data_IF_503510434931
#
_entry.id   IF_503510434931
#
_cell.length_a   1.000
_cell.length_b   1.000
_cell.length_c   1.000
_cell.angle_alpha   90.00
_cell.angle_beta   90.00
_cell.angle_gamma   90.00
#
_symmetry.space_group_name_H-M   'P 1'
#
loop_
_entity.id
_entity.type
_entity.pdbx_description
1 polymer ?
#
# COMPACT_ATOMS: atom_id res chain seq x y z
N UNK A 1 11.64 -38.74 5.24
CA UNK A 1 10.64 -38.76 4.50
C UNK A 1 9.59 -37.85 4.79
N UNK A 2 9.46 -36.95 3.58
CA UNK A 2 8.74 -35.57 4.00
C UNK A 2 8.05 -34.71 5.23
N UNK A 3 8.39 -33.52 5.92
CA UNK A 3 7.82 -33.01 6.48
C UNK A 3 7.27 -32.16 5.34
N UNK A 4 6.10 -31.95 5.71
CA UNK A 4 4.81 -31.35 4.91
C UNK A 4 5.18 -29.89 4.47
N UNK A 5 5.61 -29.28 3.62
CA UNK A 5 5.87 -27.81 3.07
C UNK A 5 4.47 -27.38 3.78
N UNK A 6 3.36 -27.85 4.01
CA UNK A 6 2.00 -27.02 3.67
C UNK A 6 1.59 -26.44 4.61
N UNK A 7 2.50 -26.19 5.81
CA UNK A 7 2.01 -25.33 6.94
C UNK A 7 2.68 -23.74 6.66
N UNK A 8 3.58 -23.84 5.83
CA UNK A 8 4.24 -22.58 5.69
C UNK A 8 3.03 -21.50 4.89
N UNK A 9 1.94 -22.07 4.50
CA UNK A 9 0.87 -21.35 3.28
C UNK A 9 -0.15 -21.24 4.06
N UNK A 10 -0.56 -20.85 5.07
CA UNK A 10 -0.97 -19.41 5.97
C UNK A 10 -0.30 -18.44 5.49
N UNK A 11 0.29 -18.12 4.41
CA UNK A 11 0.49 -16.46 4.53
C UNK A 11 -0.70 -15.44 4.58
N UNK A 12 0.25 -14.78 5.43
CA UNK A 12 -1.42 -13.43 6.14
C UNK A 12 -2.02 -12.63 4.49
N UNK A 13 -3.07 -12.96 4.86
CA UNK A 13 -3.54 -12.19 3.40
C UNK A 13 -3.50 -11.14 3.35
N UNK A 14 -3.24 -9.85 4.58
CA UNK A 14 -3.01 -8.92 4.43
C UNK A 14 -1.61 -8.39 4.18
N UNK A 15 -0.70 -9.32 4.38
CA UNK A 15 0.71 -9.18 4.03
C UNK A 15 0.94 -9.46 2.65
N UNK A 16 0.28 -10.36 1.91
CA UNK A 16 0.01 -10.83 0.30
C UNK A 16 -0.20 -10.06 -0.13
N UNK A 17 -1.82 -8.94 0.27
CA UNK A 17 -1.66 -8.56 -0.47
C UNK A 17 -1.07 -6.77 -0.56
N UNK A 18 -0.54 -6.45 0.63
CA UNK A 18 0.75 -5.20 1.22
C UNK A 18 1.76 -5.38 -0.13
N UNK A 19 2.32 -6.39 0.06
CA UNK A 19 3.21 -7.01 -1.15
C UNK A 19 2.30 -6.93 -2.99
N UNK A 20 1.50 -6.87 -3.13
CA UNK A 20 0.84 -6.74 -4.15
C UNK A 20 1.07 -5.17 -4.62
N UNK A 21 0.66 -4.17 -3.10
CA UNK A 21 0.53 -2.91 -3.29
C UNK A 21 1.52 -2.65 -3.40
N UNK A 22 2.89 -3.21 -3.06
CA UNK A 22 4.44 -2.39 -2.93
C UNK A 22 4.29 -1.06 -3.87
N UNK A 23 4.18 -1.50 -5.26
CA UNK A 23 4.62 -0.83 -6.57
C UNK A 23 3.93 0.27 -6.72
N UNK A 24 2.79 0.75 -6.08
CA UNK A 24 1.51 1.48 -5.61
C UNK A 24 2.00 2.38 -5.00
N UNK A 25 2.31 1.81 -4.06
CA UNK A 25 3.09 2.78 -2.59
C UNK A 25 4.44 3.48 -3.00
N UNK A 26 4.99 2.86 -4.02
CA UNK A 26 6.64 3.35 -4.48
C UNK A 26 5.57 4.21 -5.60
N UNK A 27 4.77 4.60 -5.97
CA UNK A 27 4.77 5.44 -7.25
C UNK A 27 3.80 6.73 -6.39
N UNK A 28 3.09 6.59 -5.26
CA UNK A 28 2.89 7.76 -4.63
C UNK A 28 3.88 8.14 -3.47
N UNK A 29 4.63 7.54 -3.29
CA UNK A 29 6.14 8.51 -2.54
C UNK A 29 7.12 9.15 -3.72
N UNK A 30 7.44 8.97 -5.22
CA UNK A 30 7.70 9.38 -6.03
C UNK A 30 7.18 10.61 -6.18
N UNK A 31 5.30 10.43 -7.08
CA UNK A 31 4.78 11.23 -7.15
C UNK A 31 4.80 12.66 -6.08
N UNK A 32 4.96 12.42 -4.83
CA UNK A 32 4.51 13.29 -3.30
C UNK A 32 6.31 13.83 -3.86
N UNK A 33 7.07 13.04 -4.15
CA UNK A 33 8.55 13.52 -4.21
C UNK A 33 8.42 14.41 -5.47
N UNK A 34 8.00 14.85 -6.39
CA UNK A 34 7.35 15.83 -7.65
C UNK A 34 8.32 14.80 -8.91
N UNK A 35 8.07 13.66 -9.31
CA UNK A 35 8.09 12.55 -9.87
C UNK A 35 7.26 12.72 -10.90
N UNK A 36 7.25 13.72 -12.14
CA UNK A 36 6.05 13.74 -12.99
C UNK A 36 5.48 12.24 -13.65
N UNK A 37 6.39 11.70 -13.92
CA UNK A 37 6.76 10.01 -14.62
C UNK A 37 5.83 9.86 -13.72
N UNK A 38 5.58 9.05 -12.15
CA UNK A 38 4.89 8.83 -11.56
C UNK A 38 3.53 8.93 -11.36
N UNK A 39 3.59 10.71 -11.23
CA UNK A 39 2.27 11.03 -11.35
C UNK A 39 1.37 10.78 -12.36
N UNK A 40 1.56 11.14 -13.45
CA UNK A 40 1.10 10.22 -14.84
C UNK A 40 0.91 8.95 -14.56
N UNK A 41 1.30 8.01 -13.64
CA UNK A 41 1.32 6.72 -13.63
C UNK A 41 -0.12 6.54 -12.87
N UNK A 42 0.45 7.41 -11.79
CA UNK A 42 -0.95 6.92 -10.64
C UNK A 42 -1.84 7.47 -10.91
N UNK A 43 -1.87 8.80 -11.12
CA UNK A 43 -3.41 9.92 -11.84
C UNK A 43 -4.41 8.97 -12.08
N UNK A 44 -4.19 7.75 -13.44
CA UNK A 44 -4.79 7.49 -14.10
C UNK A 44 -5.57 5.94 -13.23
N UNK A 45 -4.22 5.31 -12.65
CA UNK A 45 -5.01 4.38 -12.12
C UNK A 45 -5.87 4.49 -10.70
N UNK A 46 -5.45 6.09 -9.85
CA UNK A 46 -6.58 6.11 -8.88
C UNK A 46 -7.97 6.49 -9.49
N UNK A 47 -7.54 7.15 -10.75
CA UNK A 47 -9.47 7.09 -11.30
C UNK A 47 -10.14 5.52 -11.68
N UNK A 48 -9.30 4.61 -12.27
CA UNK A 48 -9.64 3.41 -11.97
C UNK A 48 -10.40 3.12 -10.56
N UNK A 49 -8.84 3.22 -9.85
CA UNK A 49 -9.59 2.53 -8.47
C UNK A 49 -10.63 3.08 -7.78
N UNK A 50 -10.68 4.62 -8.67
CA UNK A 50 -12.28 5.27 -7.46
C UNK A 50 -13.25 4.79 -8.29
N UNK A 51 -13.40 4.34 -9.20
CA UNK A 51 -14.83 3.23 -9.87
C UNK A 51 -15.12 2.28 -9.20
N UNK A 52 -14.20 0.83 -8.61
CA UNK A 52 -14.54 0.22 -7.77
C UNK A 52 -15.26 0.63 -6.50
N UNK A 53 -16.06 -0.38 -6.23
CA UNK A 53 -16.86 -0.12 -5.24
C UNK A 53 -15.88 -0.74 -3.63
N UNK A 54 -15.22 -1.55 -3.90
CA UNK A 54 -14.11 -1.77 -2.60
C UNK A 54 -13.00 -1.02 -2.42
N UNK A 55 -12.29 -0.12 -3.23
CA UNK A 55 -11.27 0.53 -3.43
C UNK A 55 -11.21 2.28 -3.60
N UNK A 56 -12.74 2.41 -3.81
CA UNK A 56 -13.10 4.10 -4.04
C UNK A 56 -12.50 5.24 -2.90
N UNK A 57 -12.92 4.66 -1.86
CA UNK A 57 -12.67 5.19 -0.35
C UNK A 57 -11.03 5.20 -0.60
N UNK A 58 -9.80 4.08 -0.84
CA UNK A 58 -8.44 4.08 -0.60
C UNK A 58 -8.28 4.83 -1.84
N UNK A 59 -8.65 4.99 -3.15
CA UNK A 59 -8.35 6.28 -4.03
C UNK A 59 -8.58 7.41 -3.77
N UNK A 60 -9.40 8.01 -2.98
CA UNK A 60 -9.69 9.14 -2.41
C UNK A 60 -8.93 9.46 -1.24
N UNK A 61 -8.58 8.65 0.02
CA UNK A 61 -7.49 8.80 0.60
C UNK A 61 -5.92 8.82 -0.05
N UNK A 62 -5.68 8.05 -0.86
CA UNK A 62 -4.54 8.76 -2.05
C UNK A 62 -4.58 9.79 -2.50
N UNK A 63 -5.51 10.21 -3.09
CA UNK A 63 -5.29 11.63 -3.60
C UNK A 63 -5.04 12.75 -2.71
N UNK A 64 -5.53 12.57 -1.43
CA UNK A 64 -5.69 13.03 0.02
C UNK A 64 -3.95 13.93 0.21
N UNK A 65 -3.55 12.14 0.42
CA UNK A 65 -1.95 12.07 0.21
C UNK A 65 -0.48 12.99 -0.13
N UNK A 66 -1.53 12.25 -1.70
CA UNK A 66 -0.84 13.31 -3.13
C UNK A 66 -1.03 15.21 -2.83
N UNK A 67 -1.84 15.24 -2.19
CA UNK A 67 -2.02 17.02 -1.84
C UNK A 67 -1.77 17.84 -0.72
N UNK A 68 -0.93 16.31 -0.46
CA UNK A 68 -0.27 16.57 1.09
C UNK A 68 -0.58 16.41 2.24
N UNK A 69 -1.55 16.26 2.59
CA UNK A 69 -2.46 15.62 4.03
C UNK A 69 -2.05 14.04 4.07
N UNK A 70 -1.26 14.08 5.57
CA UNK A 70 -0.93 12.68 5.93
C UNK A 70 -1.51 12.93 7.09
N UNK A 71 -2.54 12.78 7.50
CA UNK A 71 -3.16 12.58 9.12
C UNK A 71 -4.26 11.51 9.25
N UNK A 72 -3.76 10.44 9.27
CA UNK A 72 -4.73 8.97 9.29
C UNK A 72 -6.09 9.16 9.69
N UNK A 73 -6.12 9.92 10.69
CA UNK A 73 -7.33 10.21 11.48
C UNK A 73 -8.34 10.99 10.87
N UNK A 74 -7.98 11.81 9.44
CA UNK A 74 -8.92 12.17 8.68
C UNK A 74 -8.51 11.61 7.37
N UNK A 75 -8.01 10.82 7.03
CA UNK A 75 -7.73 10.00 5.84
C UNK A 75 -8.27 8.55 6.37
N UNK A 76 -8.67 8.04 7.37
CA UNK A 76 -9.32 6.84 7.58
C UNK A 76 -11.07 6.65 7.94
N UNK A 77 -11.96 7.99 7.51
CA UNK A 77 -12.85 7.70 7.20
C UNK A 77 -13.67 7.03 6.29
N UNK A 78 -14.16 5.88 6.61
CA UNK A 78 -14.95 5.30 5.51
C UNK A 78 -13.86 3.76 4.76
N UNK A 79 -12.83 3.97 5.55
CA UNK A 79 -11.72 2.54 4.98
C UNK A 79 -11.76 1.53 5.97
N UNK A 80 -12.19 0.35 5.26
CA UNK A 80 -12.02 -0.98 5.92
C UNK A 80 -10.19 -1.62 6.36
N UNK A 81 -10.29 -2.34 7.16
CA UNK A 81 -8.74 -2.77 7.47
C UNK A 81 -8.24 -3.38 6.89
N UNK A 82 -8.47 -3.65 5.38
CA UNK A 82 -7.61 -3.40 4.20
C UNK A 82 -6.69 -2.14 3.58
N UNK A 83 -7.86 -1.11 3.17
CA UNK A 83 -7.56 -0.37 3.01
C UNK A 83 -6.23 0.91 4.02
N UNK A 84 -6.87 0.27 5.25
CA UNK A 84 -6.28 1.10 6.30
C UNK A 84 -5.17 0.60 6.45
N UNK A 85 -4.78 -0.70 6.07
CA UNK A 85 -3.23 -1.36 6.42
C UNK A 85 -2.22 -0.62 5.15
N UNK A 86 -3.24 -0.39 3.93
CA UNK A 86 -2.78 0.22 2.95
C UNK A 86 -2.56 1.69 2.89
N UNK A 87 -2.99 2.49 3.32
CA UNK A 87 -2.69 3.72 3.82
C UNK A 87 -1.63 3.80 4.72
N UNK A 88 -1.78 3.36 6.18
CA UNK A 88 -1.21 3.13 7.17
C UNK A 88 0.64 2.76 6.40
N UNK A 89 0.82 2.15 5.21
CA UNK A 89 2.37 1.48 4.62
C UNK A 89 2.81 2.76 3.56
N UNK A 90 1.24 3.55 3.25
CA UNK A 90 1.62 4.31 2.63
C UNK A 90 2.35 5.27 3.34
N UNK A 91 1.79 5.99 4.44
CA UNK A 91 2.27 7.00 5.32
C UNK A 91 3.32 6.75 5.76
N UNK A 92 3.80 5.29 6.17
CA UNK A 92 5.12 5.15 6.51
C UNK A 92 6.49 4.95 5.75
N UNK A 93 5.96 5.19 4.40
CA UNK A 93 6.80 5.34 3.07
C UNK A 93 7.28 6.08 3.09
N UNK A 94 6.30 7.22 3.11
CA UNK A 94 6.46 8.59 2.95
C UNK A 94 7.15 8.95 4.11
N UNK A 95 6.85 8.80 5.14
CA UNK A 95 7.99 9.38 6.43
C UNK A 95 9.62 8.66 6.19
N UNK A 96 9.58 7.43 5.66
CA UNK A 96 10.89 7.23 5.76
C UNK A 96 11.71 7.84 4.48
N UNK A 97 10.65 8.09 3.02
CA UNK A 97 11.69 8.32 1.96
C UNK A 97 11.85 7.19 1.12
N UNK A 98 11.63 6.00 1.49
CA UNK A 98 11.58 5.11 0.64
C UNK A 98 10.23 3.73 0.78
N UNK A 99 10.58 3.55 -0.25
CA UNK A 99 9.13 2.34 -0.21
C UNK A 99 9.62 0.95 0.94
N UNK A 100 8.21 0.51 1.14
CA UNK A 100 7.88 -0.02 2.90
C UNK A 100 9.22 -1.07 1.97
N UNK A 101 9.97 -1.15 3.44
CA UNK A 101 10.86 -2.85 3.01
C UNK A 101 9.88 -3.49 3.57
N UNK A 102 8.97 -4.21 2.96
CA UNK A 102 8.27 -5.48 3.39
C UNK A 102 9.11 -6.69 3.26
N UNK A 103 10.38 -6.58 3.77
CA UNK A 103 11.01 -7.64 3.98
C UNK A 103 10.09 -9.12 3.43
N UNK A 104 10.42 -9.56 2.53
CA UNK A 104 9.57 -11.40 2.62
C UNK A 104 10.49 -12.13 3.75
N UNK A 105 9.24 -12.08 4.76
CA UNK A 105 9.39 -12.65 6.07
C UNK A 105 10.67 -13.62 6.16
N UNK A 106 11.67 -13.10 6.23
CA UNK A 106 12.83 -14.06 6.34
C UNK A 106 12.69 -15.08 7.93
N UNK A 107 12.62 -16.22 7.07
CA UNK A 107 11.80 -17.36 8.41
C UNK A 107 13.66 -17.11 8.93
N UNK A 108 13.83 -16.96 10.09
CA UNK A 108 15.18 -17.21 10.96
C UNK A 108 15.15 -18.63 11.49
N UNK A 109 16.43 -19.23 10.81
CA UNK A 109 16.76 -20.66 11.43
C UNK A 109 16.48 -22.16 10.77
N UNK A 110 17.09 -22.58 9.95
CA UNK A 110 17.57 -23.70 9.90
C UNK A 110 17.97 -24.33 8.42
#
# INVERSE_FOLDING_TARGET
>A
MRSDPAAAEAADPQATLLQQWQPVIGLVVNAVQGDAAADNQLLPFLDQLSRSADWHNLAAALRRVLAGERNLQVLSPGLDATDQAILTATLDALQSGSPPDIAPAVHPDA
#
